data_IF_924528864944
#
_entry.id   IF_924528864944
#
_cell.length_a   1.000
_cell.length_b   1.000
_cell.length_c   1.000
_cell.angle_alpha   90.00
_cell.angle_beta   90.00
_cell.angle_gamma   90.00
#
_symmetry.space_group_name_H-M   'P 1'
#
loop_
_entity.id
_entity.type
_entity.pdbx_description
1 polymer ?
#
# COMPACT_ATOMS: atom_id res chain seq x y z
N UNK A 1 42.69 26.04 -38.27
CA UNK A 1 43.47 25.82 -38.12
C UNK A 1 43.00 24.23 -37.29
N UNK A 2 43.87 22.61 -38.12
CA UNK A 2 43.01 21.63 -37.67
C UNK A 2 44.11 21.59 -36.01
N UNK A 3 43.09 20.63 -35.52
CA UNK A 3 43.45 19.45 -35.38
C UNK A 3 42.41 18.95 -34.10
N UNK A 4 41.20 18.04 -34.13
CA UNK A 4 41.00 16.66 -32.83
C UNK A 4 41.11 15.62 -33.52
N UNK A 5 42.34 15.21 -33.77
CA UNK A 5 41.96 13.78 -34.03
C UNK A 5 41.78 13.19 -32.52
N UNK A 6 40.98 12.27 -32.16
CA UNK A 6 40.26 11.59 -30.99
C UNK A 6 39.91 10.20 -32.24
N UNK A 7 40.40 9.50 -32.57
CA UNK A 7 40.57 7.73 -32.84
C UNK A 7 39.51 6.97 -31.97
N UNK A 8 38.66 6.65 -32.67
CA UNK A 8 37.63 5.72 -32.47
C UNK A 8 38.40 4.35 -32.02
N UNK A 9 38.43 3.87 -30.81
CA UNK A 9 38.84 2.60 -30.31
C UNK A 9 37.67 1.43 -29.72
N UNK A 10 37.20 0.86 -30.93
CA UNK A 10 36.15 -0.07 -30.53
C UNK A 10 36.74 -1.65 -30.07
N UNK A 11 37.77 -1.75 -28.94
CA UNK A 11 38.47 -2.79 -28.36
C UNK A 11 37.35 -2.92 -26.99
N UNK A 12 36.91 -1.71 -26.27
CA UNK A 12 36.58 -2.41 -25.63
C UNK A 12 35.00 -3.21 -25.50
N UNK A 13 34.78 -4.33 -26.21
CA UNK A 13 33.35 -5.12 -26.43
C UNK A 13 33.96 -6.17 -25.75
N UNK A 14 34.51 -6.28 -24.67
CA UNK A 14 34.42 -7.72 -23.56
C UNK A 14 33.93 -7.90 -22.26
N UNK A 15 33.35 -8.63 -21.83
CA UNK A 15 32.51 -9.30 -20.90
C UNK A 15 31.03 -8.33 -20.26
N UNK A 16 29.80 -8.46 -20.60
CA UNK A 16 29.17 -7.97 -19.44
C UNK A 16 28.17 -9.85 -19.61
N UNK A 17 29.01 -10.51 -19.10
CA UNK A 17 28.33 -12.05 -18.69
C UNK A 17 26.96 -11.87 -17.74
N UNK A 18 26.05 -12.14 -18.88
CA UNK A 18 24.82 -12.55 -17.64
C UNK A 18 24.83 -13.29 -16.78
N UNK A 19 24.43 -12.27 -15.42
CA UNK A 19 24.22 -12.69 -14.19
C UNK A 19 23.42 -11.99 -13.43
N UNK A 20 22.51 -11.91 -14.01
CA UNK A 20 20.75 -11.28 -13.61
C UNK A 20 20.41 -12.78 -12.93
N UNK A 21 20.68 -12.90 -11.49
CA UNK A 21 20.12 -14.13 -10.97
C UNK A 21 18.90 -13.53 -10.44
N UNK A 22 17.29 -13.76 -11.40
CA UNK A 22 16.24 -13.71 -11.16
C UNK A 22 16.41 -13.95 -9.34
N UNK A 23 16.00 -13.02 -8.71
CA UNK A 23 15.84 -13.52 -7.24
C UNK A 23 14.42 -13.66 -7.53
N UNK A 24 13.61 -14.99 -7.37
CA UNK A 24 12.35 -14.82 -7.60
C UNK A 24 11.87 -14.20 -6.16
N UNK A 25 11.65 -13.38 -5.89
CA UNK A 25 11.01 -11.84 -4.81
C UNK A 25 9.63 -12.59 -5.00
N UNK A 26 9.28 -13.77 -3.86
CA UNK A 26 7.94 -14.13 -3.52
C UNK A 26 6.96 -13.29 -3.40
N UNK A 27 6.20 -12.54 -4.83
CA UNK A 27 5.96 -11.78 -4.68
C UNK A 27 4.55 -11.84 -3.60
N UNK A 28 4.90 -10.80 -2.33
CA UNK A 28 3.65 -10.70 -1.98
C UNK A 28 2.36 -9.92 -2.51
N UNK A 29 1.60 -10.92 -3.03
CA UNK A 29 0.69 -10.09 -3.50
C UNK A 29 -0.04 -9.29 -2.54
N UNK A 30 0.25 -8.48 -2.42
CA UNK A 30 -0.50 -7.18 -1.47
C UNK A 30 -2.00 -6.65 -2.02
N UNK A 31 -2.88 -8.24 -1.85
CA UNK A 31 -4.12 -7.53 -2.50
C UNK A 31 -5.27 -6.52 -1.75
N UNK A 32 -5.88 -6.43 -2.72
CA UNK A 32 -7.24 -5.35 -2.23
C UNK A 32 -7.60 -5.45 -0.58
N UNK A 33 -8.08 -4.81 0.70
CA UNK A 33 -8.31 -5.36 1.92
C UNK A 33 -9.76 -5.92 1.54
N UNK A 34 -10.44 -5.26 0.37
CA UNK A 34 -11.87 -5.65 0.20
C UNK A 34 -12.29 -6.90 -0.75
N UNK A 35 -11.37 -7.44 -1.51
CA UNK A 35 -11.40 -8.61 -1.66
C UNK A 35 -11.42 -9.59 -1.29
N UNK A 36 -12.85 -10.33 -1.05
CA UNK A 36 -13.26 -11.96 -0.71
C UNK A 36 -13.74 -12.53 -1.32
N UNK A 37 -13.49 -14.03 -1.79
CA UNK A 37 -14.10 -15.13 -2.55
C UNK A 37 -13.50 -14.39 -4.11
N UNK A 38 -13.15 -13.79 -4.45
CA UNK A 38 -12.94 -13.66 -5.83
C UNK A 38 -13.73 -12.33 -6.05
N UNK A 39 -14.30 -12.07 -4.95
CA UNK A 39 -15.28 -10.24 -5.37
C UNK A 39 -14.86 -9.04 -4.47
N UNK A 40 -15.44 -7.94 -4.88
CA UNK A 40 -15.30 -6.56 -3.98
C UNK A 40 -16.22 -6.63 -2.55
N UNK A 41 -15.95 -7.03 -1.93
CA UNK A 41 -16.76 -6.85 -0.49
C UNK A 41 -17.98 -4.66 -0.59
N UNK A 42 -16.79 -4.19 -1.03
CA UNK A 42 -17.01 -2.50 -1.21
C UNK A 42 -17.67 -1.96 -2.22
N UNK A 43 -17.10 -2.41 -3.33
CA UNK A 43 -18.03 -1.94 -4.97
C UNK A 43 -18.47 -3.82 -5.26
N UNK A 44 -19.77 -3.69 -6.14
CA UNK A 44 -20.46 -4.32 -7.20
C UNK A 44 -19.67 -4.83 -7.80
N UNK A 45 -18.10 -5.17 -8.22
CA UNK A 45 -16.89 -5.72 -9.47
C UNK A 45 -16.36 -6.96 -8.84
N UNK A 46 -16.64 -7.85 -9.79
CA UNK A 46 -16.25 -9.13 -10.07
C UNK A 46 -14.72 -9.04 -9.96
N UNK A 47 -13.58 -7.86 -9.76
CA UNK A 47 -12.64 -8.07 -9.68
C UNK A 47 -11.98 -6.92 -9.00
N UNK A 48 -11.01 -6.93 -8.24
CA UNK A 48 -10.28 -5.46 -8.00
C UNK A 48 -9.14 -5.43 -9.16
N UNK A 49 -9.11 -3.86 -9.46
CA UNK A 49 -8.01 -3.33 -9.92
C UNK A 49 -7.37 -2.60 -9.32
N UNK A 50 -5.89 -2.67 -9.39
CA UNK A 50 -5.16 -1.72 -8.61
C UNK A 50 -5.01 -0.12 -9.18
N UNK A 51 -5.28 -0.07 -10.33
CA UNK A 51 -4.63 0.80 -11.11
C UNK A 51 -5.98 1.98 -11.26
N UNK A 52 -7.11 1.21 -11.68
CA UNK A 52 -8.71 2.02 -11.53
C UNK A 52 -9.49 2.00 -10.25
N UNK A 53 -8.81 1.56 -9.50
CA UNK A 53 -10.04 1.34 -8.34
C UNK A 53 -9.50 2.50 -7.01
N UNK A 54 -10.62 3.93 -7.07
CA UNK A 54 -10.23 4.79 -6.57
C UNK A 54 -10.14 4.42 -4.64
N UNK A 55 -11.22 2.93 -4.48
CA UNK A 55 -10.95 2.00 -2.83
C UNK A 55 -9.88 1.25 -2.87
N UNK A 56 -9.21 1.62 -4.02
CA UNK A 56 -7.96 0.33 -3.69
C UNK A 56 -6.79 0.54 -2.56
N UNK A 57 -6.88 -0.78 -1.74
CA UNK A 57 -6.28 -0.06 -0.62
C UNK A 57 -5.49 -1.45 0.16
N UNK A 58 -3.89 -1.72 0.47
CA UNK A 58 -3.81 -3.20 1.00
C UNK A 58 -4.45 -3.20 2.13
N UNK A 59 -4.34 -4.38 2.97
CA UNK A 59 -4.48 -4.52 4.16
C UNK A 59 -3.94 -3.44 5.62
N UNK A 60 -2.64 -3.50 4.94
CA UNK A 60 -1.11 -2.90 5.71
C UNK A 60 -1.74 -1.64 6.02
N UNK A 61 -2.23 -0.71 4.55
CA UNK A 61 -2.55 0.96 4.55
C UNK A 61 -3.92 0.58 5.61
N UNK A 62 -4.89 -0.05 5.17
CA UNK A 62 -5.85 0.28 6.02
C UNK A 62 -6.05 -0.03 7.78
N UNK A 63 -4.55 -0.72 7.91
CA UNK A 63 -4.73 -1.27 9.69
C UNK A 63 -4.36 0.62 10.22
N UNK A 64 -2.70 0.89 9.34
CA UNK A 64 -2.45 1.98 9.52
C UNK A 64 -3.55 3.31 9.52
N UNK A 65 -4.17 3.35 8.66
CA UNK A 65 -5.14 4.68 8.57
C UNK A 65 -6.10 4.27 9.85
N UNK A 66 -6.33 3.65 10.30
CA UNK A 66 -7.49 3.13 11.46
C UNK A 66 -6.53 3.32 12.83
N UNK A 67 -5.65 2.75 12.64
CA UNK A 67 -4.87 3.83 13.89
C UNK A 67 -4.60 5.04 13.86
N UNK A 68 -4.19 6.04 12.81
CA UNK A 68 -3.95 7.08 12.56
C UNK A 68 -5.79 7.87 13.04
N UNK A 69 -6.92 7.39 12.69
CA UNK A 69 -8.00 7.93 13.01
C UNK A 69 -8.46 7.53 14.57
N UNK A 70 -8.27 6.28 15.05
CA UNK A 70 -8.04 6.26 16.12
C UNK A 70 -7.14 7.12 17.35
N UNK A 71 -6.39 7.11 16.75
CA UNK A 71 -5.40 8.43 17.43
C UNK A 71 -5.99 9.86 17.28
N UNK A 72 -6.86 9.93 16.31
CA UNK A 72 -7.24 11.23 16.38
C UNK A 72 -8.96 11.12 17.18
N UNK A 73 -9.50 10.04 17.04
CA UNK A 73 -11.04 10.14 18.03
C UNK A 73 -10.04 10.10 18.94
N UNK A 74 -9.21 9.60 19.60
CA UNK A 74 -8.35 10.18 21.38
C UNK A 74 -8.87 11.09 21.76
N UNK A 75 -7.93 12.43 20.78
CA UNK A 75 -8.08 13.78 21.11
C UNK A 75 -9.18 14.54 21.08
N UNK A 76 -10.47 13.75 20.80
CA UNK A 76 -11.66 14.36 21.06
C UNK A 76 -12.49 14.42 22.66
N UNK A 77 -13.20 15.13 22.58
CA UNK A 77 -14.05 15.38 24.02
C UNK A 77 -14.86 14.09 24.21
N UNK A 78 -15.01 13.86 25.64
CA UNK A 78 -15.51 12.56 26.01
C UNK A 78 -16.94 12.02 25.23
N UNK A 79 -18.09 13.23 25.32
CA UNK A 79 -19.46 13.32 24.89
C UNK A 79 -19.05 13.38 22.88
N UNK A 80 -18.05 13.46 22.34
CA UNK A 80 -17.62 13.30 20.76
C UNK A 80 -17.25 12.02 20.84
N UNK A 81 -16.67 11.68 21.70
CA UNK A 81 -15.88 9.91 21.29
C UNK A 81 -17.48 8.82 21.57
N UNK A 82 -18.29 9.16 22.56
CA UNK A 82 -19.63 8.66 22.98
C UNK A 82 -19.91 8.51 21.78
N UNK A 83 -20.86 9.83 21.57
CA UNK A 83 -21.54 9.74 20.42
C UNK A 83 -20.95 8.97 18.68
N UNK A 84 -19.50 9.23 18.55
CA UNK A 84 -19.12 8.18 17.99
C UNK A 84 -18.95 6.67 18.02
N UNK A 85 -19.02 6.03 19.01
CA UNK A 85 -19.08 5.38 19.69
C UNK A 85 -20.35 4.26 19.41
N UNK A 86 -21.63 5.40 19.94
CA UNK A 86 -22.80 4.89 19.89
C UNK A 86 -23.02 4.53 18.17
N UNK A 87 -22.72 5.36 17.29
CA UNK A 87 -23.19 5.55 15.79
C UNK A 87 -22.41 4.57 15.04
N UNK A 88 -21.31 4.23 15.18
CA UNK A 88 -20.30 3.40 14.39
C UNK A 88 -20.15 2.20 15.04
N UNK A 89 -19.74 1.96 16.24
CA UNK A 89 -19.39 0.74 17.20
C UNK A 89 -20.49 0.19 18.31
N UNK A 90 -21.09 0.51 18.46
CA UNK A 90 -22.30 -0.35 19.32
C UNK A 90 -22.26 0.18 20.67
N UNK A 91 -21.75 1.32 20.88
CA UNK A 91 -21.28 1.93 21.86
C UNK A 91 -20.20 1.92 22.51
N UNK A 92 -19.09 0.74 21.79
CA UNK A 92 -17.79 0.18 22.09
C UNK A 92 -16.83 1.29 21.34
N UNK A 93 -16.13 1.64 22.78
CA UNK A 93 -14.43 2.65 22.31
C UNK A 93 -13.24 1.75 21.90
N UNK A 94 -13.96 1.38 20.47
CA UNK A 94 -12.37 0.65 20.05
C UNK A 94 -10.61 1.47 19.85
N UNK A 95 -10.88 2.41 20.00
CA UNK A 95 -9.32 3.59 20.58
C UNK A 95 -8.86 3.48 21.70
N UNK A 96 -9.52 2.93 22.72
CA UNK A 96 -9.29 3.23 24.28
C UNK A 96 -8.35 1.88 24.38
N UNK A 97 -8.51 0.87 23.61
CA UNK A 97 -7.91 -0.34 23.79
C UNK A 97 -6.32 0.04 23.68
N UNK A 98 -5.30 -0.63 24.35
CA UNK A 98 -3.64 -0.36 24.42
C UNK A 98 -3.14 -1.27 22.85
N UNK A 99 -3.39 -1.95 22.46
CA UNK A 99 -3.26 -2.46 21.03
C UNK A 99 -4.42 -2.61 19.81
N UNK A 100 -3.96 -1.54 19.36
CA UNK A 100 -4.82 -1.29 17.67
C UNK A 100 -3.19 -1.68 16.31
#
# INVERSE_FOLDING_TARGET
MADRQAYSDPTAAKAVGNGIKEFKKKKVINSCFALRKGKCSVLNVKKCDELSCSFYKTKQQLQKEKHLTFKRIKTLDKDKQFKISESFYGGKMPWLKEEI
#
